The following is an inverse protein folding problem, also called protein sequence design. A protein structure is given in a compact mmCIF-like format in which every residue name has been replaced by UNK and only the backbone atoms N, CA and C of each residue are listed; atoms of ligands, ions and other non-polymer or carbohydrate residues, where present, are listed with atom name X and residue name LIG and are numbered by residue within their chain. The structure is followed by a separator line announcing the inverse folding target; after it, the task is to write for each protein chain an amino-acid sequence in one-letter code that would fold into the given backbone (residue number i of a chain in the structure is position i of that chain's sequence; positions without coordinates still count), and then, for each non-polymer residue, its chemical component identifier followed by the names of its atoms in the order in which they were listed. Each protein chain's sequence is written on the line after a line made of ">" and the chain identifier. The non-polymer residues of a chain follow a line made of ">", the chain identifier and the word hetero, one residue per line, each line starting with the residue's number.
data_IF_924500104936
#
_entry.id   IF_924500104936
#
_cell.length_a   1.000
_cell.length_b   1.000
_cell.length_c   1.000
_cell.angle_alpha   90.00
_cell.angle_beta   90.00
_cell.angle_gamma   90.00
#
_symmetry.space_group_name_H-M   'P 1'
#
loop_
_entity.id
_entity.type
_entity.pdbx_description
1 polymer ?
#
# COMPACT_ATOMS: atom_id res chain seq x y z
N UNK A 1 -3.70 50.59 -14.79
CA UNK A 1 -3.89 49.31 -15.80
C UNK A 1 -2.29 48.96 -15.24
N UNK A 2 -2.60 48.03 -13.71
CA UNK A 2 -2.09 47.52 -13.05
C UNK A 2 -1.65 46.00 -13.49
N UNK A 3 -0.29 45.49 -13.97
CA UNK A 3 -0.01 44.20 -14.30
C UNK A 3 0.18 43.55 -13.51
N UNK A 4 -0.59 42.47 -13.49
CA UNK A 4 -0.38 41.25 -12.49
C UNK A 4 0.97 41.05 -12.31
N UNK A 5 1.14 40.56 -10.26
CA UNK A 5 1.67 40.51 -9.77
C UNK A 5 2.74 38.41 -10.34
N UNK A 6 3.95 38.37 -10.32
CA UNK A 6 3.83 36.97 -10.76
C UNK A 6 3.53 36.33 -9.69
N UNK A 7 2.87 35.05 -9.89
CA UNK A 7 3.06 33.96 -9.17
C UNK A 7 3.93 33.51 -8.25
N UNK A 8 4.01 33.63 -6.99
CA UNK A 8 4.94 33.49 -6.18
C UNK A 8 5.10 32.11 -5.72
N UNK A 9 5.87 31.07 -6.43
CA UNK A 9 6.39 30.21 -5.68
C UNK A 9 5.70 29.73 -4.18
N UNK A 10 5.63 29.02 -4.02
CA UNK A 10 5.29 28.01 -2.40
C UNK A 10 7.15 28.17 -1.86
N UNK A 11 7.54 28.82 -0.47
CA UNK A 11 8.75 28.38 0.19
C UNK A 11 9.42 27.19 -0.52
N UNK A 12 10.14 26.76 -0.95
CA UNK A 12 11.01 25.57 -0.73
C UNK A 12 11.68 25.74 0.62
N UNK A 13 10.65 24.72 1.84
CA UNK A 13 10.77 23.92 2.78
C UNK A 13 12.38 23.25 2.23
N UNK A 14 13.66 22.79 2.77
CA UNK A 14 14.24 21.89 2.24
C UNK A 14 13.54 20.28 2.22
N UNK A 15 13.09 20.26 1.18
CA UNK A 15 12.42 18.58 0.98
C UNK A 15 13.99 18.21 0.96
N UNK A 16 13.74 17.50 1.89
CA UNK A 16 15.00 16.21 2.10
C UNK A 16 15.55 15.06 0.62
N UNK A 17 16.58 15.72 0.96
CA UNK A 17 17.19 15.11 -0.67
C UNK A 17 16.42 13.29 -0.89
N UNK A 18 16.02 13.44 -2.19
CA UNK A 18 15.16 12.05 -2.65
C UNK A 18 15.92 10.69 -2.51
N UNK A 19 15.51 9.88 -1.81
CA UNK A 19 16.74 8.55 -1.44
C UNK A 19 16.86 7.90 -2.91
N UNK A 20 17.91 7.60 -3.46
CA UNK A 20 18.00 6.78 -4.47
C UNK A 20 17.88 5.33 -4.16
N UNK A 21 17.43 4.35 -5.69
CA UNK A 21 17.26 2.69 -5.83
C UNK A 21 18.33 2.14 -4.79
N UNK A 22 19.26 2.69 -4.68
CA UNK A 22 20.11 1.72 -3.33
C UNK A 22 20.23 2.25 -2.23
N UNK A 23 18.96 2.88 -1.74
CA UNK A 23 19.11 3.38 -0.36
C UNK A 23 17.76 3.28 -0.16
N UNK A 24 17.09 2.27 -0.66
CA UNK A 24 16.15 1.41 -0.64
C UNK A 24 16.17 0.45 0.26
N UNK A 25 15.70 -0.09 1.03
CA UNK A 25 15.38 -1.32 1.76
C UNK A 25 14.07 -1.93 1.49
N UNK A 26 13.57 -2.76 0.94
CA UNK A 26 12.20 -3.04 1.05
C UNK A 26 12.20 -4.55 0.44
N UNK A 27 11.24 -5.28 0.99
CA UNK A 27 10.96 -6.69 0.78
C UNK A 27 9.48 -7.06 1.24
N UNK A 28 9.13 -7.99 0.39
CA UNK A 28 7.62 -8.06 0.70
C UNK A 28 7.05 -9.94 0.61
N UNK A 29 6.27 -10.77 1.29
CA UNK A 29 6.52 -11.91 1.16
C UNK A 29 4.98 -12.52 1.64
N UNK A 30 4.41 -13.21 1.55
CA UNK A 30 3.05 -13.98 1.30
C UNK A 30 2.93 -15.36 2.38
N UNK A 31 2.52 -15.71 2.82
CA UNK A 31 2.37 -17.28 3.69
C UNK A 31 0.52 -17.27 3.92
N UNK A 32 0.60 -18.84 3.82
CA UNK A 32 -0.90 -19.29 3.66
C UNK A 32 -0.99 -20.17 5.02
N UNK A 33 -0.14 -19.43 6.62
CA UNK A 33 -0.48 -19.56 7.34
C UNK A 33 -0.56 -20.76 7.87
N UNK A 34 -0.70 -21.27 9.22
CA UNK A 34 -1.26 -22.65 9.47
C UNK A 34 -2.46 -23.45 9.36
N UNK A 35 -3.68 -22.74 9.57
CA UNK A 35 -4.81 -23.23 9.11
C UNK A 35 -5.26 -23.40 7.62
N UNK A 36 -5.36 -22.73 7.05
CA UNK A 36 -5.89 -21.97 5.75
C UNK A 36 -4.99 -23.14 5.14
N UNK A 37 -6.00 -24.06 3.90
CA UNK A 37 -5.72 -24.94 2.84
C UNK A 37 -4.69 -24.33 1.99
N UNK A 38 -5.26 -22.92 1.13
CA UNK A 38 -4.84 -22.51 0.44
C UNK A 38 -4.50 -20.60 0.73
N UNK A 39 -3.62 -19.29 -0.35
CA UNK A 39 -3.28 -18.52 0.36
C UNK A 39 -4.86 -17.88 -1.33
N UNK A 40 -5.39 -16.68 -0.23
CA UNK A 40 -5.91 -16.06 -1.15
C UNK A 40 -5.37 -14.56 -1.11
N UNK A 41 -4.50 -14.51 -0.52
CA UNK A 41 -4.02 -13.26 -0.47
C UNK A 41 -2.77 -12.58 -1.29
N UNK A 42 -2.52 -11.45 -2.07
CA UNK A 42 -2.01 -11.34 -2.90
C UNK A 42 -1.24 -10.10 -2.59
N UNK A 43 0.24 -9.97 -2.95
CA UNK A 43 1.06 -7.97 -2.76
C UNK A 43 1.59 -8.06 -4.05
N UNK A 44 1.79 -6.87 -4.45
CA UNK A 44 2.74 -6.12 -4.78
C UNK A 44 3.91 -5.26 -4.67
N UNK A 45 4.89 -4.94 -4.53
CA UNK A 45 5.86 -4.06 -4.08
C UNK A 45 7.09 -3.94 -5.34
N UNK A 46 6.87 -2.49 -5.83
CA UNK A 46 7.67 -2.27 -7.19
C UNK A 46 7.99 -1.11 -7.04
N UNK A 47 8.97 -0.45 -7.59
CA UNK A 47 9.06 0.99 -7.98
C UNK A 47 9.11 1.47 -9.68
N UNK A 48 8.33 2.62 -10.01
CA UNK A 48 8.17 2.55 -11.39
C UNK A 48 9.17 3.72 -11.85
N UNK A 49 9.66 3.86 -13.02
CA UNK A 49 10.78 4.50 -13.70
C UNK A 49 10.06 4.74 -14.97
N UNK A 50 9.91 5.95 -16.03
CA UNK A 50 10.54 6.02 -16.84
C UNK A 50 11.72 5.28 -17.71
N UNK A 51 11.02 4.91 -19.07
CA UNK A 51 12.40 4.29 -20.06
C UNK A 51 12.34 4.05 -20.94
N UNK A 52 13.53 4.46 -21.32
CA UNK A 52 14.01 4.59 -22.80
C UNK A 52 14.53 3.12 -23.74
N UNK A 53 13.86 2.56 -24.99
CA UNK A 53 14.09 1.74 -25.06
C UNK A 53 14.82 1.89 -26.89
N UNK A 54 15.90 1.73 -27.21
CA UNK A 54 16.35 2.27 -28.37
C UNK A 54 16.76 1.03 -29.12
N UNK A 55 15.84 1.06 -30.43
CA UNK A 55 15.69 -0.28 -31.39
C UNK A 55 16.66 0.08 -32.46
N UNK A 56 17.31 1.11 -32.74
CA UNK A 56 18.44 1.30 -33.23
C UNK A 56 18.83 2.77 -33.37
N UNK A 57 20.27 3.41 -33.57
CA UNK A 57 20.82 4.07 -33.42
C UNK A 57 22.20 3.95 -34.54
N UNK A 58 22.94 5.42 -34.73
CA UNK A 58 23.98 5.56 -35.71
C UNK A 58 25.03 6.26 -34.36
N UNK A 59 24.71 6.58 -33.08
CA UNK A 59 25.31 7.30 -32.61
C UNK A 59 26.58 6.12 -32.12
N UNK A 60 28.16 7.16 -32.29
CA UNK A 60 28.92 5.58 -31.45
C UNK A 60 28.79 5.24 -30.54
N UNK A 61 28.34 5.51 -29.22
CA UNK A 61 28.55 5.58 -27.59
C UNK A 61 27.16 6.01 -26.82
N UNK A 62 26.52 4.69 -26.62
CA UNK A 62 26.04 5.18 -25.83
C UNK A 62 25.70 5.38 -24.08
N UNK A 63 26.67 4.87 -23.60
CA UNK A 63 27.32 4.82 -22.31
C UNK A 63 27.05 6.37 -21.57
N UNK A 64 26.59 7.45 -22.27
CA UNK A 64 26.21 8.71 -21.76
C UNK A 64 24.83 8.80 -21.70
N UNK A 65 23.90 8.33 -21.72
CA UNK A 65 22.57 8.13 -22.06
C UNK A 65 21.60 7.76 -20.80
N UNK A 66 21.35 8.39 -19.96
CA UNK A 66 20.54 7.27 -19.21
C UNK A 66 18.97 7.22 -19.39
N UNK A 67 19.30 5.69 -20.04
CA UNK A 67 18.17 5.02 -20.61
C UNK A 67 17.02 4.98 -19.45
N UNK A 68 17.00 4.96 -18.04
CA UNK A 68 16.10 4.73 -17.34
C UNK A 68 16.18 5.74 -16.12
N UNK A 69 15.14 6.64 -16.75
CA UNK A 69 14.78 7.86 -15.67
C UNK A 69 14.64 7.70 -14.26
N UNK A 70 14.58 8.86 -13.31
CA UNK A 70 14.63 8.79 -11.95
C UNK A 70 13.20 7.62 -11.95
N UNK A 71 13.46 7.26 -10.24
CA UNK A 71 12.08 6.77 -9.80
C UNK A 71 10.90 7.60 -9.91
N UNK A 72 9.65 6.96 -10.39
CA UNK A 72 8.52 7.99 -10.27
C UNK A 72 7.77 8.16 -8.59
N UNK A 73 7.76 6.47 -8.33
CA UNK A 73 7.13 6.02 -6.89
C UNK A 73 7.66 4.56 -6.87
N UNK A 74 7.49 4.70 -5.62
CA UNK A 74 7.59 3.00 -4.81
C UNK A 74 6.17 2.68 -4.75
N UNK A 75 5.50 1.55 -4.98
CA UNK A 75 4.49 1.21 -4.71
C UNK A 75 4.01 -0.30 -3.82
N UNK A 76 3.76 -0.31 -2.54
CA UNK A 76 3.83 -1.02 -1.37
C UNK A 76 1.98 -1.73 -1.36
N UNK A 77 1.40 -2.67 -2.01
CA UNK A 77 0.07 -3.13 -2.10
C UNK A 77 0.14 -4.60 -1.79
N UNK A 78 -0.97 -5.14 -0.79
CA UNK A 78 -1.43 -5.82 0.01
C UNK A 78 -3.42 -6.17 -0.75
N UNK A 79 -3.63 -7.35 -0.75
CA UNK A 79 -5.08 -7.42 -1.34
C UNK A 79 -5.61 -8.85 -0.46
N UNK A 80 -6.14 -8.78 0.77
CA UNK A 80 -7.21 -10.13 1.20
C UNK A 80 -8.24 -10.51 0.51
N UNK A 81 -8.00 -11.94 -0.34
CA UNK A 81 -9.23 -12.52 -0.43
C UNK A 81 -10.47 -12.82 0.41
N UNK A 82 -11.42 -12.43 0.18
CA UNK A 82 -12.89 -12.78 0.86
C UNK A 82 -14.09 -13.72 -0.42
N UNK A 83 -14.00 -14.59 0.19
CA UNK A 83 -14.79 -15.87 -0.62
C UNK A 83 -14.93 -16.84 -0.35
N UNK A 84 -13.99 -17.34 -0.15
CA UNK A 84 -13.57 -18.90 -0.08
C UNK A 84 -12.51 -19.41 -1.06
N UNK A 85 -11.52 -20.15 -0.94
CA UNK A 85 -10.29 -20.70 -1.44
C UNK A 85 -10.36 -19.66 -3.19
N UNK A 86 -10.82 -20.44 -4.29
CA UNK A 86 -10.96 -19.97 -5.75
C UNK A 86 -10.93 -18.62 -6.00
N UNK A 87 -12.15 -18.19 -5.01
CA UNK A 87 -13.10 -17.07 -5.55
C UNK A 87 -12.45 -16.00 -4.96
N UNK A 88 -11.76 -15.82 -3.63
CA UNK A 88 -11.06 -14.65 -3.17
C UNK A 88 -9.87 -14.64 -3.21
N UNK A 89 -8.81 -15.52 -3.60
CA UNK A 89 -7.60 -15.47 -4.63
C UNK A 89 -7.84 -15.04 -6.02
N UNK A 90 -8.76 -14.87 -6.39
CA UNK A 90 -8.87 -14.32 -7.84
C UNK A 90 -9.21 -13.42 -7.91
N UNK A 91 -10.10 -12.53 -6.53
CA UNK A 91 -10.56 -11.39 -6.05
C UNK A 91 -9.26 -10.39 -6.03
N UNK A 92 -8.53 -10.97 -5.25
CA UNK A 92 -7.56 -10.60 -4.53
C UNK A 92 -6.46 -10.28 -5.94
N UNK A 93 -6.29 -11.22 -6.68
CA UNK A 93 -5.19 -11.18 -8.19
C UNK A 93 -5.76 -9.80 -9.05
N UNK A 94 -7.13 -9.88 -9.10
CA UNK A 94 -7.69 -9.16 -10.24
C UNK A 94 -7.73 -7.46 -9.59
N UNK A 95 -8.07 -7.24 -8.52
CA UNK A 95 -7.99 -6.09 -7.82
C UNK A 95 -6.57 -5.58 -8.00
N UNK A 96 -5.65 -6.52 -7.32
CA UNK A 96 -4.09 -6.00 -7.58
C UNK A 96 -3.93 -5.04 -8.84
N UNK A 97 -4.01 -6.32 -9.71
CA UNK A 97 -3.52 -6.10 -11.08
C UNK A 97 -4.63 -4.75 -11.62
N UNK A 98 -5.35 -4.64 -11.88
CA UNK A 98 -6.22 -3.83 -12.08
C UNK A 98 -5.64 -2.18 -11.65
N UNK A 99 -5.98 -2.23 -10.29
CA UNK A 99 -5.57 -0.78 -9.17
C UNK A 99 -3.98 -0.81 -9.82
N UNK A 100 -2.88 -1.54 -10.24
CA UNK A 100 -1.04 -1.64 -10.42
C UNK A 100 -1.29 -0.75 -11.76
N UNK A 101 -2.65 -1.84 -12.51
CA UNK A 101 -2.55 -1.12 -14.21
C UNK A 101 -2.95 0.72 -14.12
N UNK A 102 -3.60 1.04 -13.71
CA UNK A 102 -4.58 2.33 -13.43
C UNK A 102 -3.01 3.45 -12.73
N UNK A 103 -2.57 3.03 -11.46
CA UNK A 103 -1.88 3.94 -10.53
C UNK A 103 -0.68 4.10 -11.80
N UNK A 104 -0.21 3.16 -12.71
CA UNK A 104 1.18 3.06 -13.32
C UNK A 104 1.26 4.33 -14.27
N UNK A 105 -0.30 3.72 -14.71
CA UNK A 105 -0.76 5.17 -16.22
C UNK A 105 -0.93 6.44 -15.63
N UNK A 106 -1.49 6.56 -14.45
CA UNK A 106 -1.79 7.65 -14.06
C UNK A 106 -0.59 8.48 -13.57
N UNK A 107 0.61 8.14 -12.82
CA UNK A 107 1.71 7.96 -12.10
C UNK A 107 2.26 8.84 -13.73
N UNK A 108 2.21 8.13 -14.64
CA UNK A 108 3.49 8.71 -15.75
C UNK A 108 2.60 10.03 -16.05
N UNK A 109 1.04 10.29 -16.26
CA UNK A 109 0.31 11.26 -16.76
C UNK A 109 0.73 12.51 -15.94
N UNK A 110 0.59 12.16 -14.24
CA UNK A 110 1.19 13.14 -13.44
C UNK A 110 2.59 13.79 -13.55
N UNK A 111 3.77 12.85 -13.66
CA UNK A 111 5.35 13.45 -13.86
C UNK A 111 5.02 13.95 -15.18
N UNK A 112 4.84 13.94 -16.39
CA UNK A 112 4.60 14.52 -17.38
C UNK A 112 4.05 16.22 -17.75
N UNK A 113 2.63 15.72 -16.60
CA UNK A 113 2.37 17.50 -16.93
C UNK A 113 2.79 18.77 -15.99
N UNK A 114 3.86 17.89 -15.24
CA UNK A 114 4.51 19.00 -14.19
C UNK A 114 4.15 19.60 -13.42
N UNK A 115 2.49 19.70 -13.56
CA UNK A 115 1.86 20.23 -12.51
C UNK A 115 0.31 19.78 -12.23
N UNK A 116 -0.20 18.21 -12.32
CA UNK A 116 -1.12 17.51 -12.41
C UNK A 116 -1.50 18.56 -10.74
N UNK A 117 -2.72 19.52 -10.41
CA UNK A 117 -2.91 19.41 -9.44
C UNK A 117 -2.78 17.67 -8.09
N UNK A 118 -2.38 17.83 -7.09
CA UNK A 118 -2.50 17.13 -5.71
C UNK A 118 -3.69 16.47 -5.51
N UNK A 119 -5.37 17.41 -5.52
CA UNK A 119 -6.31 16.94 -5.84
C UNK A 119 -6.99 16.12 -7.38
N UNK A 120 -6.41 16.17 -8.21
CA UNK A 120 -6.16 15.21 -9.63
C UNK A 120 -5.41 14.22 -9.02
N UNK A 121 -4.77 13.95 -8.51
CA UNK A 121 -3.63 12.32 -8.48
C UNK A 121 -4.62 11.95 -6.95
N UNK A 122 -4.89 12.32 -5.90
CA UNK A 122 -5.94 11.70 -5.18
C UNK A 122 -7.21 11.72 -5.61
N UNK A 123 -8.02 11.89 -6.43
CA UNK A 123 -9.08 11.70 -7.23
C UNK A 123 -8.50 10.25 -8.26
N UNK A 124 -7.67 10.43 -9.16
CA UNK A 124 -6.94 9.00 -9.89
C UNK A 124 -6.79 8.17 -9.42
N UNK A 125 -5.91 8.13 -7.66
CA UNK A 125 -5.73 6.98 -7.15
C UNK A 125 -7.17 6.59 -6.33
N UNK A 126 -8.28 6.94 -5.95
CA UNK A 126 -9.60 6.70 -5.87
C UNK A 126 -10.15 5.86 -7.08
N UNK A 127 -10.21 6.81 -7.79
CA UNK A 127 -10.88 6.23 -9.72
C UNK A 127 -9.85 4.57 -9.41
N UNK A 128 -8.88 4.22 -9.31
CA UNK A 128 -8.04 3.31 -9.27
C UNK A 128 -8.70 2.24 -8.48
N UNK A 129 -9.29 2.35 -7.19
CA UNK A 129 -9.48 1.52 -6.56
C UNK A 129 -10.98 0.98 -6.83
N UNK A 130 -11.82 2.05 -7.48
CA UNK A 130 -12.82 2.30 -7.84
C UNK A 130 -13.37 1.43 -9.43
N UNK A 131 -11.96 1.44 -10.29
CA UNK A 131 -11.59 0.51 -11.55
C UNK A 131 -11.75 -0.84 -10.83
N UNK A 132 -11.11 -1.46 -10.03
CA UNK A 132 -10.60 -2.30 -9.25
C UNK A 132 -11.93 -3.00 -8.97
N UNK A 133 -12.46 -2.66 -8.26
CA UNK A 133 -13.95 -2.61 -7.77
C UNK A 133 -15.35 -3.12 -8.90
N UNK A 134 -15.06 -2.21 -9.74
CA UNK A 134 -15.81 -2.64 -11.01
C UNK A 134 -15.26 -3.72 -11.63
N UNK A 135 -13.94 -4.23 -11.98
CA UNK A 135 -13.23 -5.23 -12.38
C UNK A 135 -13.70 -6.47 -11.61
N UNK A 136 -13.26 -6.80 -10.67
CA UNK A 136 -13.78 -7.70 -9.73
C UNK A 136 -15.36 -8.19 -9.66
N UNK A 137 -16.44 -6.74 -9.75
CA UNK A 137 -17.84 -7.17 -10.03
C UNK A 137 -18.30 -7.57 -11.16
N UNK A 138 -18.18 -7.16 -12.24
CA UNK A 138 -18.08 -7.76 -13.60
C UNK A 138 -17.64 -9.13 -13.78
N UNK A 139 -16.24 -9.69 -13.26
CA UNK A 139 -16.05 -10.36 -13.28
C UNK A 139 -16.86 -11.84 -12.55
N UNK A 140 -17.78 -11.35 -11.16
CA UNK A 140 -18.42 -12.23 -10.55
C UNK A 140 -20.10 -12.11 -10.88
N UNK A 141 -20.30 -11.53 -11.83
CA UNK A 141 -21.63 -11.25 -12.79
C UNK A 141 -21.14 -12.19 -13.95
N UNK A 142 -20.05 -12.15 -15.05
CA UNK A 142 -19.71 -13.07 -15.78
C UNK A 142 -20.04 -14.74 -15.55
N UNK A 143 -19.45 -15.32 -14.00
CA UNK A 143 -19.15 -16.50 -13.91
C UNK A 143 -19.65 -16.61 -12.13
N UNK A 144 -20.67 -17.25 -12.50
CA UNK A 144 -21.75 -18.06 -11.33
C UNK A 144 -20.83 -18.30 -10.31
N UNK A 145 -19.75 -19.24 -10.62
CA UNK A 145 -19.08 -20.04 -9.70
C UNK A 145 -18.39 -19.37 -8.65
N UNK A 146 -17.99 -18.31 -8.78
CA UNK A 146 -17.23 -17.00 -8.31
C UNK A 146 -18.46 -16.17 -7.24
N UNK A 147 -19.74 -16.45 -7.39
CA UNK A 147 -20.30 -15.97 -6.35
C UNK A 147 -19.86 -15.01 -4.89
N UNK A 148 -19.99 -14.12 -5.04
CA UNK A 148 -19.71 -13.13 -3.49
C UNK A 148 -18.04 -12.99 -3.09
N UNK A 149 -17.42 -13.28 -4.49
CA UNK A 149 -16.01 -12.72 -4.91
C UNK A 149 -15.82 -11.73 -4.05
N UNK A 150 -14.46 -10.81 -2.96
CA UNK A 150 -14.53 -9.67 -2.67
C UNK A 150 -13.00 -9.66 -2.15
N UNK A 151 -12.54 -8.68 -1.85
CA UNK A 151 -11.34 -8.45 -1.56
C UNK A 151 -11.01 -6.96 -0.50
N UNK A 152 -10.13 -6.73 0.32
CA UNK A 152 -9.82 -6.15 0.24
C UNK A 152 -8.47 -5.23 -0.19
N UNK A 153 -8.10 -3.97 -0.22
CA UNK A 153 -6.66 -3.11 -0.83
C UNK A 153 -6.02 -1.98 -0.24
N UNK A 154 -5.12 -2.36 0.09
CA UNK A 154 -4.67 -1.55 0.83
C UNK A 154 -3.28 -0.94 0.03
N UNK A 155 -3.18 0.22 -0.30
CA UNK A 155 -1.87 0.90 -1.28
C UNK A 155 -0.90 1.41 -0.55
N UNK A 156 0.01 1.27 -0.47
CA UNK A 156 1.20 2.98 -0.06
C UNK A 156 1.50 2.67 -1.33
N UNK A 157 1.28 4.18 -2.02
CA UNK A 157 2.46 4.91 -3.08
C UNK A 157 3.49 5.71 -2.29
N UNK A 158 4.41 5.64 -2.92
CA UNK A 158 5.36 6.79 -2.35
C UNK A 158 5.87 7.61 -3.79
N UNK A 159 5.33 9.35 -3.78
CA UNK A 159 5.71 10.06 -4.59
C UNK A 159 6.76 11.17 -3.42
N UNK A 160 8.09 10.88 -3.65
CA UNK A 160 8.96 11.69 -2.53
C UNK A 160 8.37 13.35 -2.68
N UNK A 161 8.44 13.57 -1.36
CA UNK A 161 8.35 12.98 -0.20
C UNK A 161 7.47 12.53 0.79
N UNK A 162 6.10 11.80 -0.38
CA UNK A 162 4.72 12.03 0.41
C UNK A 162 4.14 10.46 0.09
N UNK A 163 4.11 9.82 1.15
CA UNK A 163 3.05 8.75 0.80
C UNK A 163 1.43 8.70 0.84
N UNK A 164 1.43 8.50 -0.34
CA UNK A 164 -0.33 8.41 -0.20
C UNK A 164 -0.97 6.46 0.12
N UNK A 165 -1.80 6.74 0.96
CA UNK A 165 -2.42 5.88 1.19
C UNK A 165 -3.40 5.26 0.61
N UNK A 166 -4.42 4.13 -0.16
CA UNK A 166 -5.49 3.99 -0.44
C UNK A 166 -6.08 2.71 0.21
N UNK A 167 -7.38 2.78 0.81
CA UNK A 167 -8.07 1.64 1.92
C UNK A 167 -9.08 1.39 1.11
N UNK A 168 -9.12 0.25 1.60
CA UNK A 168 -10.95 -0.56 1.64
C UNK A 168 -10.20 -1.71 2.01
N UNK A 169 -10.93 -1.83 3.38
CA UNK A 169 -11.56 -2.88 4.09
C UNK A 169 -10.79 -3.04 5.53
N UNK A 170 -9.94 -4.02 5.21
CA UNK A 170 -9.34 -4.22 7.11
C UNK A 170 -7.87 -4.27 7.36
N UNK A 171 -7.29 -4.71 5.99
CA UNK A 171 -5.45 -4.36 5.61
C UNK A 171 -5.42 -3.16 5.87
N UNK A 172 -4.03 -3.53 6.88
CA UNK A 172 -3.50 -2.16 7.16
C UNK A 172 -2.46 -1.46 6.37
N UNK A 173 -2.43 -0.12 6.76
CA UNK A 173 -0.93 0.49 6.85
C UNK A 173 -0.58 1.37 8.32
N UNK A 174 1.32 1.09 7.98
CA UNK A 174 1.30 1.45 9.37
C UNK A 174 2.81 2.41 8.91
N UNK A 175 2.87 3.26 9.70
CA UNK A 175 3.89 4.30 9.36
C UNK A 175 4.88 4.31 10.93
N UNK A 176 6.13 3.21 11.11
CA UNK A 176 6.77 4.06 12.06
C UNK A 176 8.28 4.62 11.53
N UNK A 177 7.80 5.82 12.41
CA UNK A 177 8.57 6.83 12.76
C UNK A 177 8.98 7.21 13.85
N UNK A 178 10.49 7.66 14.85
CA UNK A 178 10.95 8.40 15.64
C UNK A 178 9.99 7.60 16.76
N UNK A 179 10.77 5.97 16.76
CA UNK A 179 10.13 5.24 18.17
C UNK A 179 8.26 5.08 18.10
N UNK A 180 7.72 5.72 17.57
CA UNK A 180 6.44 5.78 17.39
C UNK A 180 5.53 4.92 16.09
N UNK A 181 4.89 3.87 16.34
CA UNK A 181 4.19 3.42 15.41
C UNK A 181 2.69 4.08 15.12
N UNK A 182 1.95 4.36 14.04
CA UNK A 182 0.76 4.95 13.77
C UNK A 182 0.01 4.37 12.76
N UNK A 183 -0.83 3.91 13.07
CA UNK A 183 -1.69 3.30 12.13
C UNK A 183 -2.47 4.23 11.29
N UNK A 184 -2.42 4.47 9.55
CA UNK A 184 -2.34 5.32 9.00
C UNK A 184 -3.66 4.71 8.54
N UNK A 185 -4.06 3.79 8.03
CA UNK A 185 -5.24 3.11 7.64
C UNK A 185 -6.63 3.29 8.96
N UNK A 186 -7.65 3.26 8.51
CA UNK A 186 -8.48 3.11 9.88
C UNK A 186 -9.55 1.70 9.22
N UNK A 187 -9.99 0.38 10.02
CA UNK A 187 -10.25 -0.82 9.59
C UNK A 187 -11.57 -0.31 9.12
N UNK A 188 -12.40 -0.63 7.99
CA UNK A 188 -13.64 -0.75 7.83
C UNK A 188 -14.30 -2.23 8.03
N UNK A 189 -14.98 -2.15 9.44
CA UNK A 189 -15.83 -2.99 9.68
C UNK A 189 -16.74 -2.22 10.96
N UNK A 190 -17.93 -3.26 10.53
CA UNK A 190 -18.64 -3.14 11.24
C UNK A 190 -18.82 -2.92 12.61
N UNK A 191 -17.78 -3.50 13.30
CA UNK A 191 -17.31 -3.01 14.70
C UNK A 191 -17.03 -1.81 14.76
N UNK A 192 -15.84 -1.25 13.79
CA UNK A 192 -15.46 -0.31 13.91
C UNK A 192 -16.28 0.93 14.09
N UNK A 193 -17.18 0.81 12.58
CA UNK A 193 -18.13 1.83 12.34
C UNK A 193 -19.14 2.10 13.27
N UNK A 194 -19.16 0.97 14.54
CA UNK A 194 -20.18 1.10 15.73
C UNK A 194 -19.43 2.05 16.74
N UNK A 195 -18.35 2.01 16.81
CA UNK A 195 -16.83 2.67 17.33
C UNK A 195 -17.39 4.17 17.19
N UNK A 196 -17.09 4.57 16.06
CA UNK A 196 -16.97 5.51 15.30
C UNK A 196 -18.63 6.28 15.84
N UNK A 197 -19.48 5.73 15.64
CA UNK A 197 -20.88 6.28 15.84
C UNK A 197 -21.12 6.30 17.70
N UNK A 198 -20.12 5.82 18.24
CA UNK A 198 -19.88 6.02 19.71
C UNK A 198 -21.16 4.87 20.74
N UNK A 199 -21.73 3.96 19.44
CA UNK A 199 -22.25 2.68 19.65
C UNK A 199 -21.50 1.70 20.51
N UNK A 200 -20.50 1.52 20.55
CA UNK A 200 -19.65 0.48 21.03
C UNK A 200 -18.35 1.20 21.87
N UNK A 201 -17.96 0.61 22.72
CA UNK A 201 -16.11 1.00 23.00
C UNK A 201 -15.51 0.36 22.36
N UNK A 202 -14.32 0.93 22.37
CA UNK A 202 -12.97 -0.23 21.55
C UNK A 202 -12.88 -1.23 21.89
N UNK A 203 -12.50 -1.44 23.36
CA UNK A 203 -12.44 -2.69 24.20
C UNK A 203 -13.75 -3.85 23.80
N UNK A 204 -15.07 -3.04 23.38
CA UNK A 204 -15.52 -4.12 23.17
C UNK A 204 -16.28 -4.57 21.65
N UNK A 205 -15.25 -3.57 21.11
CA UNK A 205 -14.91 -4.08 19.65
C UNK A 205 -14.51 -4.98 19.18
N UNK A 206 -13.64 -4.81 20.21
CA UNK A 206 -11.86 -6.07 20.06
C UNK A 206 -12.39 -7.71 20.28
N UNK A 207 -13.45 -7.76 21.25
CA UNK A 207 -14.23 -9.00 21.43
C UNK A 207 -15.52 -9.33 20.46
N UNK A 208 -15.78 -8.09 19.92
CA UNK A 208 -17.42 -8.44 19.64
C UNK A 208 -16.84 -9.48 17.62
N UNK A 209 -18.01 -10.73 17.45
CA UNK A 209 -17.70 -11.22 16.24
C UNK A 209 -17.84 -10.29 14.84
N UNK A 210 -18.39 -9.05 14.84
CA UNK A 210 -18.48 -8.07 13.91
C UNK A 210 -16.70 -7.23 13.92
N UNK A 211 -15.66 -7.82 14.51
CA UNK A 211 -14.35 -7.11 14.02
C UNK A 211 -14.08 -7.29 12.58
N UNK A 212 -14.56 -8.61 12.25
CA UNK A 212 -14.19 -9.08 11.20
C UNK A 212 -15.37 -9.32 10.12
N UNK A 213 -16.32 -8.52 10.21
CA UNK A 213 -17.34 -8.10 9.45
C UNK A 213 -16.73 -6.99 8.63
N UNK A 214 -16.82 -7.46 7.59
CA UNK A 214 -15.87 -6.07 6.40
C UNK A 214 -17.15 -5.02 6.25
N UNK A 215 -17.53 -3.65 6.48
CA UNK A 215 -18.15 -2.87 6.23
C UNK A 215 -18.00 -2.12 4.82
N UNK A 216 -16.92 -2.42 4.21
CA UNK A 216 -16.17 -2.16 2.86
C UNK A 216 -15.34 -3.09 2.21
N UNK A 217 -15.90 -3.49 0.91
CA UNK A 217 -14.99 -4.38 0.22
C UNK A 217 -14.64 -4.21 -1.07
N UNK A 218 -13.64 -4.25 -1.98
CA UNK A 218 -13.49 -4.26 -3.13
C UNK A 218 -14.60 -5.94 -3.89
N UNK A 219 -15.38 -5.82 -4.65
CA UNK A 219 -16.25 -6.30 -5.37
C UNK A 219 -17.64 -6.49 -4.72
N UNK A 220 -17.31 -6.10 -3.29
CA UNK A 220 -18.89 -6.53 -2.96
C UNK A 220 -19.79 -5.41 -2.64
N UNK A 221 -21.10 -4.97 -1.86
CA UNK A 221 -22.10 -4.09 -2.66
C UNK A 221 -22.24 -2.96 -2.49
N UNK A 222 -20.23 -2.69 -1.74
CA UNK A 222 -20.28 -1.25 -1.25
C UNK A 222 -18.41 -1.21 -1.30
N UNK A 223 -18.09 -0.36 -2.01
CA UNK A 223 -16.70 0.07 -1.74
C UNK A 223 -16.24 1.22 -1.61
N UNK A 224 -15.43 1.96 -0.26
CA UNK A 224 -15.80 3.36 -0.16
C UNK A 224 -14.00 3.77 0.01
N UNK A 225 -13.67 3.91 -0.78
CA UNK A 225 -11.82 3.80 -1.13
C UNK A 225 -11.42 5.28 -0.30
N UNK A 226 -10.84 5.11 1.03
CA UNK A 226 -10.71 6.24 2.09
C UNK A 226 -8.97 6.37 1.46
N UNK A 227 -9.06 7.92 1.56
CA UNK A 227 -7.72 8.40 1.41
C UNK A 227 -7.07 9.12 2.29
N UNK A 228 -5.38 8.54 2.26
CA UNK A 228 -4.52 9.46 3.36
C UNK A 228 -3.31 9.72 2.70
N UNK A 229 -2.63 11.22 3.33
CA UNK A 229 -1.75 11.34 2.31
C UNK A 229 -0.24 11.66 4.01
N UNK A 230 0.37 11.18 3.91
CA UNK A 230 1.63 11.36 5.39
C UNK A 230 2.81 11.85 4.62
N UNK A 231 3.69 12.86 4.92
CA UNK A 231 4.69 13.51 4.92
C UNK A 231 6.15 11.69 5.88
N UNK A 232 7.29 11.71 4.56
CA UNK A 232 8.00 10.40 4.68
C UNK A 232 9.59 11.12 4.11
N UNK A 233 9.37 12.18 4.46
CA UNK A 233 10.55 12.64 4.03
C UNK A 233 12.07 12.86 4.81
N UNK A 234 11.79 12.23 6.26
CA UNK A 234 12.25 11.37 7.01
C UNK A 234 13.16 10.39 6.97
N UNK A 235 14.32 10.13 6.80
CA UNK A 235 14.97 9.17 6.37
C UNK A 235 14.98 8.19 7.69
N UNK A 236 14.89 6.75 7.49
CA UNK A 236 14.83 5.96 8.70
C UNK A 236 13.24 5.69 8.54
N UNK A 237 12.40 6.38 8.62
CA UNK A 237 10.79 5.90 8.52
C UNK A 237 10.94 4.16 8.05
N UNK A 238 9.95 3.88 8.42
CA UNK A 238 9.57 2.41 8.32
C UNK A 238 8.01 2.36 7.88
N UNK A 239 7.65 1.82 6.58
CA UNK A 239 6.34 2.06 5.65
C UNK A 239 6.02 0.29 5.72
N UNK A 240 4.79 -0.16 6.96
CA UNK A 240 4.83 -1.56 6.46
C UNK A 240 3.10 -1.09 5.94
N UNK A 241 2.71 -2.37 5.16
CA UNK A 241 1.37 -2.55 4.54
C UNK A 241 0.91 -3.93 4.96
N UNK A 242 0.33 -4.54 5.61
CA UNK A 242 -0.26 -5.96 5.67
C UNK A 242 -1.41 -6.84 5.98
N UNK A 243 -2.19 -7.77 5.63
CA UNK A 243 -3.55 -8.07 5.70
C UNK A 243 -3.32 -8.17 7.10
N UNK A 244 -5.01 -9.01 7.95
CA UNK A 244 -5.43 -9.26 9.01
C UNK A 244 -4.91 -10.49 9.28
N UNK A 245 -3.96 -11.03 8.91
CA UNK A 245 -3.82 -12.34 9.43
C UNK A 245 -2.42 -11.83 10.14
N UNK A 246 -1.54 -11.22 9.98
CA UNK A 246 -0.27 -10.33 10.72
C UNK A 246 -1.01 -10.30 12.29
N UNK A 247 -2.02 -8.88 12.10
CA UNK A 247 -2.73 -8.00 13.31
C UNK A 247 -3.84 -9.13 13.66
N UNK A 248 -4.34 -10.20 13.54
CA UNK A 248 -4.78 -11.32 14.57
C UNK A 248 -3.70 -11.53 15.59
N UNK A 249 -2.48 -11.57 15.41
CA UNK A 249 -1.60 -12.38 15.76
C UNK A 249 -0.53 -11.58 16.89
N UNK A 250 -0.20 -10.52 16.34
CA UNK A 250 0.85 -9.47 16.67
C UNK A 250 0.13 -8.23 16.92
N UNK A 251 0.80 -7.42 18.07
CA UNK A 251 -0.17 -6.42 18.65
C UNK A 251 1.00 -5.44 18.11
N UNK A 252 0.20 -3.77 17.96
CA UNK A 252 0.74 -2.94 17.42
C UNK A 252 2.06 -2.48 18.39
N UNK A 253 2.13 -2.61 19.63
CA UNK A 253 3.13 -2.84 20.60
C UNK A 253 4.07 -3.64 20.00
N UNK A 254 4.32 -5.08 19.42
CA UNK A 254 5.22 -5.72 18.86
C UNK A 254 5.66 -5.82 17.99
N UNK A 255 4.62 -5.10 16.86
CA UNK A 255 5.17 -4.85 15.77
C UNK A 255 6.04 -3.14 16.12
N UNK A 256 5.71 -2.70 16.43
CA UNK A 256 6.56 -1.42 16.97
C UNK A 256 7.92 -1.82 17.26
N UNK A 257 7.97 -2.74 18.49
CA UNK A 257 9.52 -3.08 19.38
C UNK A 257 10.12 -3.91 18.12
N UNK A 258 9.54 -4.73 16.96
CA UNK A 258 10.60 -5.20 15.87
C UNK A 258 10.89 -4.00 14.88
N UNK A 259 9.97 -3.47 14.87
CA UNK A 259 10.34 -2.16 13.39
C UNK A 259 11.41 -1.49 14.33
N UNK A 260 11.25 -0.79 15.23
CA UNK A 260 12.24 -0.10 16.10
C UNK A 260 14.02 -0.90 15.97
N UNK A 261 13.57 -2.12 16.05
CA UNK A 261 15.09 -3.12 16.49
C UNK A 261 15.20 -3.89 14.59
N UNK A 262 14.83 -3.33 13.33
CA UNK A 262 14.81 -3.80 12.48
C UNK A 262 16.12 -3.68 11.71
N UNK A 263 17.03 -4.72 11.27
CA UNK A 263 18.12 -4.62 10.49
C UNK A 263 18.47 -4.69 8.85
N UNK A 264 16.89 -5.31 8.31
CA UNK A 264 16.88 -5.13 7.15
C UNK A 264 15.25 -5.08 7.16
N UNK A 265 14.80 -5.00 6.00
CA UNK A 265 13.08 -4.98 5.75
C UNK A 265 13.24 -6.63 5.36
N UNK A 266 13.53 -7.49 4.90
CA UNK A 266 13.29 -9.10 4.90
C UNK A 266 13.49 -9.55 6.25
N UNK A 267 14.80 -9.14 7.20
CA UNK A 267 14.98 -9.64 8.21
C UNK A 267 13.56 -9.89 9.00
N UNK A 268 12.76 -7.96 9.56
CA UNK A 268 12.12 -7.98 10.38
C UNK A 268 10.51 -8.73 9.44
N UNK A 269 10.26 -8.85 8.18
CA UNK A 269 9.05 -9.65 7.63
C UNK A 269 9.22 -10.86 8.03
N UNK A 270 10.25 -11.38 8.14
CA UNK A 270 10.48 -13.07 8.71
C UNK A 270 10.06 -12.94 9.90
N UNK A 271 10.32 -12.14 10.65
CA UNK A 271 10.30 -12.30 12.17
C UNK A 271 8.99 -12.46 12.63
N UNK A 272 8.34 -11.05 12.04
CA UNK A 272 7.01 -10.66 12.18
C UNK A 272 5.91 -12.11 11.42
N UNK A 273 6.40 -12.69 10.58
CA UNK A 273 6.11 -13.62 9.66
C UNK A 273 5.96 -14.87 11.19
N UNK A 274 7.31 -15.53 11.24
CA UNK A 274 7.12 -16.69 12.54
C UNK A 274 6.51 -16.07 13.67
N UNK A 275 6.54 -14.72 14.38
CA UNK A 275 5.60 -14.79 15.34
C UNK A 275 4.48 -15.26 14.83
N UNK A 276 3.61 -14.01 14.10
CA UNK A 276 2.34 -15.28 14.05
C UNK A 276 2.23 -16.25 13.22
N UNK A 277 2.98 -16.52 13.25
CA UNK A 277 3.15 -18.40 12.87
C UNK A 277 3.22 -19.23 13.94
N UNK A 278 3.90 -18.99 15.19
CA UNK A 278 4.29 -19.20 16.50
C UNK A 278 3.40 -19.56 17.20
N UNK A 279 1.77 -18.31 16.89
CA UNK A 279 0.81 -18.36 17.44
C UNK A 279 -0.21 -18.51 17.46
N UNK A 280 -0.44 -19.53 16.29
CA UNK A 280 -0.95 -20.20 15.22
C UNK A 280 -1.40 -20.03 13.78
N UNK A 281 -1.32 -18.51 13.56
CA UNK A 281 -1.13 -18.57 12.01
C UNK A 281 -2.44 -18.96 11.23
N UNK A 282 -3.83 -18.37 11.93
CA UNK A 282 -4.98 -18.49 11.81
C UNK A 282 -5.17 -18.72 10.36
N UNK A 283 -5.00 -17.51 9.44
CA UNK A 283 -5.30 -17.07 8.41
C UNK A 283 -3.91 -16.52 7.86
N UNK A 284 -4.77 -16.60 6.27
CA UNK A 284 -3.27 -16.16 5.46
C UNK A 284 -2.53 -14.68 5.94
N UNK A 285 -1.18 -14.61 5.71
CA UNK A 285 -0.75 -13.58 6.46
C UNK A 285 0.17 -13.21 4.90
N UNK A 286 0.49 -11.83 4.99
CA UNK A 286 1.00 -10.94 4.15
C UNK A 286 1.48 -9.52 4.54
N UNK A 287 2.45 -9.32 4.04
CA UNK A 287 3.12 -8.43 4.60
C UNK A 287 4.23 -7.55 3.51
N UNK A 288 4.48 -6.30 3.34
CA UNK A 288 5.20 -5.73 2.59
C UNK A 288 6.05 -4.13 3.79
N UNK A 289 6.81 -4.02 3.55
CA UNK A 289 8.04 -3.45 4.27
C UNK A 289 8.87 -2.78 3.42
N UNK A 290 8.74 -1.23 3.78
CA UNK A 290 9.71 -0.44 2.92
C UNK A 290 10.77 0.89 3.57
N UNK A 291 11.42 0.83 3.60
CA UNK A 291 12.39 1.91 4.04
C UNK A 291 12.97 3.03 3.09
N UNK A 292 13.51 4.05 3.03
CA UNK A 292 14.71 4.70 3.04
C UNK A 292 15.55 4.45 4.17
N UNK A 293 17.23 4.24 3.58
CA UNK A 293 17.88 3.92 4.15
C UNK A 293 18.59 5.57 4.89
N UNK A 294 18.94 5.22 5.92
CA UNK A 294 19.95 6.79 6.71
C UNK A 294 21.09 6.84 5.62
N UNK A 295 21.18 7.87 5.26
CA UNK A 295 22.73 8.64 4.66
C UNK A 295 23.62 7.86 5.58
N UNK A 296 24.77 6.64 5.22
CA UNK A 296 26.00 6.29 6.16
C UNK A 296 26.48 7.81 5.91
N UNK A 297 26.90 8.84 6.79
CA UNK A 297 27.70 10.03 7.31
C UNK A 297 29.17 9.20 6.14
N UNK A 298 29.47 10.64 5.54
CA UNK A 298 30.90 10.55 4.68
C UNK A 298 31.98 10.50 5.56
N UNK A 299 32.37 9.79 6.63
CA UNK A 299 33.71 9.94 6.53
C UNK A 299 35.24 10.23 6.20
#
# INVERSE_FOLDING_TARGET
>A
MDLAAPFSTPPSTAAGERPRDDELDLFGLTHPGRVRAENEDHFLLCTVHPQVVIHATSLPELGGLDLRGERLATILLVADGVGGSAAGSRASRLAAESVTRYVISTLRCYHAAGSASEDQFLAALRAAALEAHDAVRSETEAQPEVHGMATTLSIGVVVWPWLYVVQVGDSRCYLYQDGVLSQITRDQTVAQDLVDQGILTRERAEDSPLKHVLSSAIGAPEALPELTRVDVRKRGCVILVCTDGLTKHVTDEEIAEHLGRMQSAEQVSRDLLQLALDRGGTDNITLVVGRALEQRASG
#
